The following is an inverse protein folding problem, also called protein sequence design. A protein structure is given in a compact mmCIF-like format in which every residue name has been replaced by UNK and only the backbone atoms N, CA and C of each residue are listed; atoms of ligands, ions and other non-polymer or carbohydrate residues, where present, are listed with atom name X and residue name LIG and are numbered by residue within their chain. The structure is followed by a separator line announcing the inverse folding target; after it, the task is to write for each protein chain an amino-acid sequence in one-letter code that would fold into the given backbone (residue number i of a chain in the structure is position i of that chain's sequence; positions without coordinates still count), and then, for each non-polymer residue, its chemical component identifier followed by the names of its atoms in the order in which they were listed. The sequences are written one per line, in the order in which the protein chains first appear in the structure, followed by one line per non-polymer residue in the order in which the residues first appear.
data_IF_527895835500
#
_entry.id   IF_527895835500
#
_cell.length_a   1.000
_cell.length_b   1.000
_cell.length_c   1.000
_cell.angle_alpha   90.00
_cell.angle_beta   90.00
_cell.angle_gamma   90.00
#
_symmetry.space_group_name_H-M   'P 1'
#
loop_
_entity.id
_entity.type
_entity.pdbx_description
1 polymer ?
#
# COMPACT_ATOMS: atom_id res chain seq x y z
N UNK A 1 12.07 32.98 -5.80
CA UNK A 1 10.36 32.10 -4.90
C UNK A 1 10.57 33.07 -3.90
N UNK A 2 9.31 32.88 -2.99
CA UNK A 2 8.68 33.56 -1.79
C UNK A 2 9.72 32.59 0.08
N UNK A 3 9.74 33.17 0.34
CA UNK A 3 10.91 32.75 1.51
C UNK A 3 10.31 32.20 2.50
N UNK A 4 10.16 30.60 2.55
CA UNK A 4 9.52 29.85 3.66
C UNK A 4 10.00 30.12 5.13
N UNK A 5 8.37 30.27 5.99
CA UNK A 5 8.66 30.89 7.35
C UNK A 5 8.47 30.01 8.15
N UNK A 6 9.37 29.08 9.40
CA UNK A 6 8.93 28.39 10.62
C UNK A 6 10.03 27.90 11.62
N UNK A 7 11.46 27.91 11.35
CA UNK A 7 12.08 28.04 11.91
C UNK A 7 12.21 29.33 12.54
N UNK A 8 13.01 29.26 13.93
CA UNK A 8 12.63 30.33 14.68
C UNK A 8 13.83 31.20 15.22
N UNK A 9 15.02 30.71 14.71
CA UNK A 9 16.42 31.00 14.28
C UNK A 9 17.33 30.91 12.85
N UNK A 10 18.64 30.85 12.53
CA UNK A 10 18.94 30.56 11.20
C UNK A 10 18.94 29.69 11.18
N UNK A 11 18.89 28.86 9.99
CA UNK A 11 18.88 27.82 8.98
C UNK A 11 20.36 27.52 8.89
N UNK A 12 20.26 26.35 9.24
CA UNK A 12 22.29 25.90 8.66
C UNK A 12 22.28 25.25 8.13
N UNK A 13 21.74 24.31 7.42
CA UNK A 13 21.45 23.17 6.03
C UNK A 13 20.41 22.88 6.01
N UNK A 14 20.27 22.78 4.53
CA UNK A 14 18.79 21.80 3.75
C UNK A 14 19.25 20.71 2.88
N UNK A 15 18.46 19.70 2.66
CA UNK A 15 19.13 18.70 2.02
C UNK A 15 17.41 18.20 1.34
N UNK A 16 17.35 17.60 -0.28
CA UNK A 16 16.59 17.46 -0.58
C UNK A 16 16.27 15.65 -0.65
N UNK A 17 14.70 14.85 -1.00
CA UNK A 17 15.08 13.74 -0.68
C UNK A 17 14.98 12.99 -1.88
N UNK A 18 15.64 11.84 -2.10
CA UNK A 18 16.07 11.07 -3.15
C UNK A 18 15.06 11.35 -4.87
N UNK A 19 13.89 11.55 -3.84
CA UNK A 19 12.59 11.47 -4.79
C UNK A 19 12.13 12.58 -5.30
N UNK A 20 13.17 13.47 -4.87
CA UNK A 20 12.45 14.97 -5.26
C UNK A 20 11.17 15.65 -4.36
N UNK A 21 10.54 14.93 -3.56
CA UNK A 21 9.58 15.65 -3.05
C UNK A 21 9.14 16.17 -1.52
N UNK A 22 10.36 16.10 -1.28
CA UNK A 22 10.48 16.21 0.52
C UNK A 22 11.79 17.29 0.61
N UNK A 23 11.70 18.22 1.23
CA UNK A 23 12.70 19.01 1.79
C UNK A 23 13.09 18.74 2.95
N UNK A 24 13.86 18.47 3.63
CA UNK A 24 14.59 18.71 5.33
C UNK A 24 15.44 20.17 5.55
N UNK A 25 15.03 20.68 6.51
CA UNK A 25 16.10 21.59 6.97
C UNK A 25 16.57 21.80 8.54
N UNK A 26 17.65 21.95 9.05
CA UNK A 26 18.30 21.95 10.06
C UNK A 26 18.50 22.91 10.85
N UNK A 27 18.04 23.70 12.40
CA UNK A 27 18.25 25.18 12.47
C UNK A 27 19.14 25.51 13.67
N UNK A 28 19.21 26.40 13.95
CA UNK A 28 19.96 26.88 15.37
C UNK A 28 19.18 26.84 16.31
N UNK A 29 17.65 26.82 16.00
CA UNK A 29 16.60 26.62 17.22
C UNK A 29 16.33 25.01 17.66
N UNK A 30 17.52 24.16 17.15
CA UNK A 30 17.91 23.04 17.96
C UNK A 30 16.57 22.14 17.23
N UNK A 31 15.85 22.91 16.10
CA UNK A 31 15.18 21.07 15.32
C UNK A 31 15.89 21.37 14.14
N UNK A 32 14.97 19.88 13.83
CA UNK A 32 14.82 19.77 12.02
C UNK A 32 13.58 19.52 11.63
N UNK A 33 13.17 20.44 10.40
CA UNK A 33 11.77 20.26 9.78
C UNK A 33 11.99 19.53 8.73
N UNK A 34 10.76 19.31 8.22
CA UNK A 34 10.21 18.27 7.08
C UNK A 34 9.28 19.10 6.18
N UNK A 35 9.42 19.50 4.90
CA UNK A 35 8.55 20.25 3.86
C UNK A 35 8.53 19.40 1.99
N UNK A 36 7.29 20.03 2.15
CA UNK A 36 6.94 19.55 0.63
C UNK A 36 7.48 20.76 -0.43
N UNK A 37 7.41 20.47 -1.55
CA UNK A 37 8.63 21.12 -2.58
C UNK A 37 7.69 22.59 -2.95
N UNK A 38 6.39 22.71 -1.99
CA UNK A 38 5.36 23.93 -2.40
C UNK A 38 6.02 25.16 -1.13
N UNK A 39 6.46 24.58 0.27
CA UNK A 39 6.89 25.31 1.03
C UNK A 39 6.19 24.89 2.33
N UNK A 40 5.32 24.04 2.47
CA UNK A 40 4.00 23.36 3.67
C UNK A 40 4.93 22.94 4.62
N UNK A 41 5.14 23.29 5.91
CA UNK A 41 5.72 22.40 7.04
C UNK A 41 5.20 20.76 7.24
N UNK A 42 5.72 19.81 7.28
CA UNK A 42 5.16 18.66 7.07
C UNK A 42 5.30 18.12 8.29
N UNK A 43 4.27 18.27 9.46
CA UNK A 43 4.06 17.97 10.88
C UNK A 43 4.71 18.93 11.83
N UNK A 44 4.99 19.18 12.97
CA UNK A 44 5.51 19.68 13.90
C UNK A 44 7.26 19.29 13.47
N UNK A 45 8.02 20.55 14.15
CA UNK A 45 9.13 19.96 14.58
C UNK A 45 10.05 19.07 15.16
N UNK A 46 10.82 18.64 14.93
CA UNK A 46 11.47 17.31 15.10
C UNK A 46 12.66 18.09 15.98
N UNK A 47 12.22 17.69 17.79
CA UNK A 47 12.96 18.24 18.96
C UNK A 47 13.89 16.86 19.53
N UNK A 48 14.99 16.71 19.83
CA UNK A 48 15.53 16.15 20.60
C UNK A 48 17.17 16.21 20.74
N UNK A 49 17.43 17.25 19.92
CA UNK A 49 18.48 18.09 19.91
C UNK A 49 18.77 18.94 21.08
N UNK A 50 19.99 18.69 21.75
CA UNK A 50 19.77 20.05 23.13
C UNK A 50 20.41 21.49 22.41
N UNK A 51 21.52 20.99 20.99
CA UNK A 51 21.92 22.29 20.64
C UNK A 51 22.02 22.12 19.18
N UNK A 52 22.54 23.67 18.67
CA UNK A 52 22.18 23.86 17.18
C UNK A 52 22.22 22.41 16.03
N UNK A 53 21.73 22.27 15.21
CA UNK A 53 21.64 21.52 14.42
C UNK A 53 22.53 22.06 13.23
N UNK A 54 23.64 21.50 13.02
CA UNK A 54 24.56 22.13 11.86
C UNK A 54 24.47 21.55 10.48
N UNK A 55 23.85 20.19 10.42
CA UNK A 55 23.57 19.10 9.49
C UNK A 55 22.60 18.31 9.25
N UNK A 56 22.53 18.36 7.63
CA UNK A 56 21.21 17.34 8.03
C UNK A 56 21.26 16.77 6.57
N UNK A 57 20.70 15.10 6.20
CA UNK A 57 20.81 14.48 5.24
C UNK A 57 19.73 13.57 4.74
N UNK A 58 19.44 13.18 3.68
CA UNK A 58 18.62 11.90 3.29
C UNK A 58 19.42 10.99 3.59
N UNK A 59 18.78 9.85 3.27
CA UNK A 59 19.64 8.19 3.13
C UNK A 59 19.15 8.06 1.42
N UNK A 60 20.14 7.31 0.52
CA UNK A 60 20.12 7.36 -0.61
C UNK A 60 18.66 6.46 -1.33
N UNK A 61 17.83 6.14 0.03
CA UNK A 61 16.80 5.41 -0.13
C UNK A 61 15.51 6.56 -0.40
N UNK A 62 15.66 7.30 0.63
CA UNK A 62 14.83 8.46 1.08
C UNK A 62 14.15 8.39 2.28
N UNK A 63 14.96 7.00 2.60
CA UNK A 63 13.68 6.09 4.60
C UNK A 63 14.22 7.08 5.13
N UNK A 64 15.46 7.18 5.50
CA UNK A 64 15.91 7.73 6.68
C UNK A 64 16.49 9.50 6.52
N UNK A 65 17.00 10.08 7.70
CA UNK A 65 17.03 11.33 7.52
C UNK A 65 18.46 11.43 8.52
N UNK A 66 19.28 11.77 8.45
CA UNK A 66 20.46 11.90 9.58
C UNK A 66 20.73 13.83 10.09
N UNK A 67 20.91 13.76 11.13
CA UNK A 67 21.23 15.61 11.42
C UNK A 67 22.14 15.34 12.79
N UNK A 68 23.21 16.20 12.73
CA UNK A 68 24.46 16.48 13.56
C UNK A 68 24.14 17.75 14.53
N UNK A 69 24.10 17.64 15.36
CA UNK A 69 24.30 18.73 16.37
C UNK A 69 25.33 19.23 17.02
N UNK A 70 25.51 20.21 17.43
CA UNK A 70 26.76 20.92 18.19
C UNK A 70 26.22 20.33 19.95
N UNK A 71 25.14 19.71 20.14
CA UNK A 71 25.23 18.64 21.38
C UNK A 71 26.16 17.46 21.28
N UNK A 72 27.03 17.44 20.45
CA UNK A 72 27.75 16.15 20.30
C UNK A 72 27.49 15.12 19.14
N UNK A 73 25.88 14.86 19.36
CA UNK A 73 25.04 14.06 18.89
C UNK A 73 24.72 14.16 17.15
N UNK A 74 25.22 12.66 16.96
CA UNK A 74 24.33 12.46 15.33
C UNK A 74 22.99 11.67 15.74
N UNK A 75 21.45 12.36 15.04
CA UNK A 75 20.47 11.50 15.15
C UNK A 75 19.82 10.88 14.05
N UNK A 76 19.51 9.57 13.70
CA UNK A 76 18.72 9.28 12.77
C UNK A 76 17.11 9.52 13.24
N UNK A 77 16.22 9.99 11.92
CA UNK A 77 14.76 10.28 11.86
C UNK A 77 15.01 8.85 11.24
N UNK A 78 13.45 8.11 11.30
CA UNK A 78 13.05 7.21 9.78
C UNK A 78 11.76 7.97 9.60
N UNK A 79 11.86 8.08 7.98
CA UNK A 79 10.88 8.35 7.16
C UNK A 79 9.38 7.52 7.14
N UNK A 80 9.44 6.83 7.22
CA UNK A 80 8.53 5.68 7.52
C UNK A 80 8.34 5.41 8.77
N UNK A 81 7.45 6.44 9.09
CA UNK A 81 6.76 6.46 10.45
C UNK A 81 5.82 5.54 10.48
N UNK A 82 5.02 5.08 9.57
CA UNK A 82 3.96 3.95 9.07
C UNK A 82 4.60 2.78 9.26
N UNK A 83 5.55 2.16 8.56
CA UNK A 83 6.22 1.19 9.31
C UNK A 83 6.41 1.14 10.75
N UNK A 84 6.93 1.56 11.20
CA UNK A 84 7.51 1.74 12.55
C UNK A 84 6.13 2.06 13.47
N UNK A 85 5.24 2.74 12.93
CA UNK A 85 4.19 3.14 14.19
C UNK A 85 3.69 1.91 14.03
N UNK A 86 3.71 1.41 12.59
CA UNK A 86 2.76 -0.47 13.12
C UNK A 86 3.66 -1.44 14.12
N UNK A 87 4.67 -1.61 13.74
CA UNK A 87 5.33 -1.87 14.76
C UNK A 87 5.07 -1.81 16.89
N UNK A 88 5.14 -0.65 16.47
CA UNK A 88 4.96 -0.32 18.19
C UNK A 88 3.70 -0.17 18.61
N UNK A 89 2.97 0.16 17.95
CA UNK A 89 1.23 0.00 17.96
C UNK A 89 0.89 -1.37 18.28
N UNK A 90 1.81 -2.45 17.51
CA UNK A 90 1.06 -3.45 17.74
C UNK A 90 1.86 -4.55 19.04
N UNK A 91 3.24 -4.09 19.09
CA UNK A 91 3.67 -4.41 20.45
C UNK A 91 2.92 -4.19 21.63
N UNK A 92 2.25 -2.58 21.63
CA UNK A 92 1.51 -2.25 22.76
C UNK A 92 0.05 -2.76 23.19
N UNK A 93 -0.67 -3.54 21.98
CA UNK A 93 -1.56 -3.61 22.01
C UNK A 93 -2.58 -4.54 22.87
N UNK A 94 -1.37 -5.32 23.24
CA UNK A 94 -2.09 -6.25 24.43
C UNK A 94 -1.62 -6.03 25.84
N UNK A 95 -0.64 -4.56 25.99
CA UNK A 95 0.17 -4.27 27.06
C UNK A 95 -0.90 -3.35 27.65
N UNK A 96 -0.90 -3.50 29.27
CA UNK A 96 -1.58 -3.48 29.89
C UNK A 96 -1.73 -1.80 30.31
N UNK A 97 -0.92 -1.46 30.24
CA UNK A 97 -0.75 0.78 29.82
C UNK A 97 -1.89 0.73 28.76
N UNK A 98 -1.97 0.31 27.72
CA UNK A 98 -2.92 0.24 26.65
C UNK A 98 -4.18 -0.07 26.64
N UNK A 99 -4.67 -1.10 27.72
CA UNK A 99 -5.61 -1.88 27.79
C UNK A 99 -6.77 -0.66 28.42
N UNK A 100 -6.61 -0.27 28.91
CA UNK A 100 -6.79 0.67 29.83
C UNK A 100 -6.85 2.15 30.53
N UNK A 101 -5.70 3.08 29.31
CA UNK A 101 -5.62 4.26 29.43
C UNK A 101 -6.03 5.05 30.53
N UNK A 102 -5.53 6.01 31.03
CA UNK A 102 -6.22 6.99 31.96
C UNK A 102 -6.84 7.99 31.01
N UNK A 103 -7.86 8.37 31.06
CA UNK A 103 -8.95 9.82 30.40
C UNK A 103 -7.69 10.87 30.50
N UNK A 104 -7.22 11.36 29.06
CA UNK A 104 -6.52 12.61 28.82
C UNK A 104 -5.46 12.27 29.28
N UNK A 105 -4.58 11.19 29.39
CA UNK A 105 -3.43 10.53 29.40
C UNK A 105 -2.51 10.47 28.27
N UNK A 106 -1.37 10.45 28.07
CA UNK A 106 -0.54 10.86 26.74
C UNK A 106 -0.23 9.06 26.10
N UNK A 107 -1.29 8.56 27.25
CA UNK A 107 -0.83 6.81 26.74
C UNK A 107 -2.33 6.24 26.08
N UNK A 108 -3.54 7.90 26.64
CA UNK A 108 -4.69 7.85 25.34
C UNK A 108 -4.17 8.12 24.50
N UNK A 109 -3.74 9.74 24.07
CA UNK A 109 -3.57 10.26 23.11
C UNK A 109 -2.85 9.51 21.77
N UNK A 110 -1.96 8.13 22.57
CA UNK A 110 -0.95 7.01 21.68
C UNK A 110 -2.02 5.88 21.43
N UNK A 111 -2.70 5.84 22.26
CA UNK A 111 -3.89 4.68 22.10
C UNK A 111 -4.75 5.47 20.81
N UNK A 112 -5.53 6.32 21.13
CA UNK A 112 -6.26 7.05 19.76
C UNK A 112 -5.61 7.13 18.57
N UNK A 113 -3.82 7.38 18.37
CA UNK A 113 -3.42 7.39 17.47
C UNK A 113 -3.00 5.89 16.62
N UNK A 114 -2.65 5.38 17.95
CA UNK A 114 -2.50 3.92 16.98
C UNK A 114 -4.09 3.22 16.63
N UNK A 115 -5.36 3.52 17.06
CA UNK A 115 -6.34 3.54 16.58
C UNK A 115 -6.41 4.11 15.40
N UNK A 116 -6.59 5.32 15.03
CA UNK A 116 -6.69 5.97 13.82
C UNK A 116 -5.46 5.54 12.70
N UNK A 117 -4.36 5.20 12.68
CA UNK A 117 -3.76 4.90 11.58
C UNK A 117 -3.05 3.75 11.74
N UNK A 118 -3.43 2.50 12.39
CA UNK A 118 -2.83 1.28 12.87
C UNK A 118 -3.80 0.39 12.73
N UNK A 119 -4.57 0.72 13.81
CA UNK A 119 -5.87 -0.26 14.58
C UNK A 119 -7.31 -0.21 14.50
N UNK A 120 -7.69 1.21 13.14
CA UNK A 120 -8.65 1.39 13.06
C UNK A 120 -8.43 1.93 11.33
N UNK A 121 -10.08 1.75 10.73
CA UNK A 121 -9.23 0.46 10.20
C UNK A 121 -10.19 0.33 8.71
N UNK A 122 -9.33 -0.15 7.31
CA UNK A 122 -9.60 -0.05 6.32
C UNK A 122 -8.85 -1.74 6.38
N UNK A 123 -9.28 -2.75 7.08
CA UNK A 123 -8.95 -4.08 6.81
C UNK A 123 -8.60 -4.58 5.55
N UNK A 124 -7.91 -5.33 5.00
CA UNK A 124 -7.41 -5.44 3.43
C UNK A 124 -9.16 -6.34 3.00
N UNK A 125 -9.96 -6.96 3.65
CA UNK A 125 -10.80 -7.57 3.35
C UNK A 125 -12.29 -6.56 3.09
N UNK A 126 -12.07 -5.53 4.27
CA UNK A 126 -13.30 -4.77 4.13
C UNK A 126 -13.19 -3.70 3.09
N UNK A 127 -12.01 -2.78 2.62
CA UNK A 127 -11.40 -2.53 1.37
C UNK A 127 -12.03 -3.20 0.28
N UNK A 128 -11.31 -4.37 0.44
CA UNK A 128 -11.96 -5.33 -0.89
C UNK A 128 -13.76 -5.90 -1.15
N UNK A 129 -14.22 -5.24 -0.04
CA UNK A 129 -15.70 -5.66 -0.11
C UNK A 129 -16.54 -4.44 -0.74
N UNK A 130 -15.82 -3.19 -0.04
CA UNK A 130 -16.10 -1.62 -0.69
C UNK A 130 -15.87 -1.97 -2.33
N UNK A 131 -14.68 -2.28 -2.53
CA UNK A 131 -13.95 -2.22 -3.79
C UNK A 131 -15.18 -2.79 -4.54
N UNK A 132 -15.21 -4.34 -4.58
CA UNK A 132 -16.32 -5.58 -5.17
C UNK A 132 -17.60 -4.53 -5.00
N UNK A 133 -18.38 -3.69 -4.16
CA UNK A 133 -19.43 -3.06 -4.29
C UNK A 133 -19.20 -1.68 -5.25
N UNK A 134 -18.19 -1.52 -5.50
CA UNK A 134 -17.92 -0.45 -6.94
C UNK A 134 -18.00 -1.17 -8.04
N UNK A 135 -17.49 -1.95 -7.72
CA UNK A 135 -17.17 -2.93 -9.24
C UNK A 135 -18.33 -3.12 -9.50
N UNK A 136 -19.64 -3.63 -8.87
CA UNK A 136 -20.83 -4.21 -9.40
C UNK A 136 -21.52 -2.74 -9.74
N UNK A 137 -21.40 -2.37 -9.15
CA UNK A 137 -21.77 -0.44 -9.33
C UNK A 137 -21.08 0.30 -10.71
N UNK A 138 -20.44 -0.56 -11.26
CA UNK A 138 -19.73 0.14 -12.33
C UNK A 138 -18.51 0.97 -12.01
N UNK A 139 -18.32 1.90 -11.23
CA UNK A 139 -17.50 2.18 -10.74
C UNK A 139 -15.80 2.37 -10.64
N UNK A 140 -15.45 1.97 -11.89
CA UNK A 140 -14.26 0.91 -12.08
C UNK A 140 -13.34 1.69 -11.33
N UNK A 141 -12.62 3.19 -11.43
CA UNK A 141 -11.67 3.60 -10.96
C UNK A 141 -11.73 4.21 -9.64
N UNK A 142 -13.38 4.21 -8.73
CA UNK A 142 -13.30 4.10 -7.38
C UNK A 142 -12.66 2.82 -6.96
N UNK A 143 -13.45 1.63 -7.93
CA UNK A 143 -13.01 0.16 -7.13
C UNK A 143 -11.34 0.00 -7.22
N UNK A 144 -11.04 0.34 -8.20
CA UNK A 144 -9.55 0.02 -8.22
C UNK A 144 -8.79 0.87 -7.19
N UNK A 145 -8.79 1.78 -7.02
CA UNK A 145 -8.27 2.91 -5.69
C UNK A 145 -8.66 1.59 -3.95
N UNK A 146 -9.46 1.42 -4.43
CA UNK A 146 -9.75 0.30 -2.90
C UNK A 146 -9.07 -0.78 -3.03
N UNK A 147 -9.28 -1.76 -4.21
CA UNK A 147 -8.11 -2.95 -4.31
C UNK A 147 -6.50 -2.49 -4.02
N UNK A 148 -6.24 -1.49 -4.94
CA UNK A 148 -5.39 -0.67 -4.70
C UNK A 148 -4.18 -0.44 -2.68
N UNK A 149 -5.16 -0.06 -2.36
CA UNK A 149 -4.99 0.19 -1.01
C UNK A 149 -4.88 -0.78 -0.39
N UNK A 150 -6.07 -2.28 -0.76
CA UNK A 150 -6.10 -3.37 0.09
C UNK A 150 -5.11 -4.13 -0.23
N UNK A 151 -4.16 -3.83 -1.31
CA UNK A 151 -2.80 -4.26 -1.58
C UNK A 151 -1.93 -3.67 -1.02
N UNK A 152 -1.86 -2.44 -0.99
CA UNK A 152 -0.98 -1.74 -0.10
C UNK A 152 -0.60 -2.18 1.27
N UNK A 153 -1.85 -2.48 1.93
CA UNK A 153 -1.45 -3.12 3.33
C UNK A 153 -1.41 -4.37 3.44
N UNK A 154 -1.69 -5.05 2.48
CA UNK A 154 -1.24 -6.74 2.43
C UNK A 154 -0.91 -6.93 1.22
N UNK A 155 0.25 -7.12 0.80
CA UNK A 155 0.99 -7.80 -0.77
C UNK A 155 0.47 -9.06 -1.02
N UNK A 156 -0.05 -9.83 0.01
CA UNK A 156 -0.62 -11.03 0.07
C UNK A 156 -1.65 -11.63 -0.21
N UNK A 157 -2.35 -10.44 0.10
CA UNK A 157 -4.15 -10.32 0.00
C UNK A 157 -4.75 -10.74 -1.36
N UNK A 158 -4.59 -12.20 -1.65
CA UNK A 158 -5.09 -12.76 -2.85
C UNK A 158 -6.17 -12.35 -3.55
N UNK A 159 -7.58 -11.75 -2.71
CA UNK A 159 -8.77 -11.67 -3.22
C UNK A 159 -8.51 -10.37 -3.60
N UNK A 160 -7.81 -9.61 -3.15
CA UNK A 160 -7.52 -8.30 -4.06
C UNK A 160 -7.22 -8.03 -5.14
N UNK A 161 -6.20 -8.55 -5.37
CA UNK A 161 -5.94 -9.06 -6.96
C UNK A 161 -6.65 -9.91 -7.84
N UNK A 162 -7.60 -10.41 -7.38
CA UNK A 162 -8.67 -11.21 -7.82
C UNK A 162 -9.49 -10.43 -8.58
N UNK A 163 -9.85 -9.52 -7.81
CA UNK A 163 -11.31 -8.63 -7.69
C UNK A 163 -10.45 -7.04 -8.83
N UNK A 164 -9.44 -6.78 -8.50
CA UNK A 164 -8.29 -5.98 -9.17
C UNK A 164 -8.57 -5.80 -10.70
N UNK A 165 -7.72 -7.82 -10.98
CA UNK A 165 -7.51 -8.11 -12.38
C UNK A 165 -9.14 -8.29 -13.31
N UNK A 166 -10.14 -8.36 -12.37
CA UNK A 166 -11.74 -8.65 -12.99
C UNK A 166 -11.76 -6.79 -13.32
N UNK A 167 -11.34 -5.92 -12.80
CA UNK A 167 -11.89 -4.84 -13.04
C UNK A 167 -10.93 -3.89 -13.89
N UNK A 168 -9.85 -5.13 -14.25
CA UNK A 168 -9.12 -4.84 -15.54
C UNK A 168 -9.21 -4.95 -16.72
N UNK A 169 -10.18 -6.77 -16.41
CA UNK A 169 -10.86 -6.74 -17.49
C UNK A 169 -12.06 -6.32 -18.00
N UNK A 170 -12.72 -6.12 -17.36
CA UNK A 170 -13.56 -4.46 -17.79
C UNK A 170 -13.57 -3.79 -18.56
N UNK A 171 -11.90 -2.92 -17.80
CA UNK A 171 -11.69 -1.82 -18.50
C UNK A 171 -10.66 -1.99 -19.63
N UNK A 172 -10.83 -3.22 -20.14
CA UNK A 172 -9.79 -4.37 -21.40
C UNK A 172 -7.92 -3.87 -21.25
N UNK A 173 -8.12 -4.01 -19.84
CA UNK A 173 -6.42 -3.59 -19.46
C UNK A 173 -5.70 -5.21 -19.82
N UNK A 174 -5.98 -5.32 -20.45
CA UNK A 174 -5.72 -7.51 -20.22
C UNK A 174 -4.47 -7.71 -20.08
N UNK A 175 -3.66 -6.71 -20.50
CA UNK A 175 -2.28 -7.56 -19.47
C UNK A 175 -2.09 -7.42 -18.14
N UNK A 176 -3.01 -6.16 -17.57
CA UNK A 176 -2.38 -5.95 -16.08
C UNK A 176 -3.37 -7.25 -15.57
N UNK A 177 -4.51 -6.97 -16.00
CA UNK A 177 -5.80 -8.21 -15.33
C UNK A 177 -4.73 -10.06 -15.37
N UNK A 178 -3.89 -9.84 -16.57
CA UNK A 178 -3.00 -11.21 -16.80
C UNK A 178 -2.41 -11.23 -14.88
N UNK A 179 -1.38 -10.12 -15.33
CA UNK A 179 -0.22 -9.78 -13.84
C UNK A 179 -1.10 -10.08 -12.91
N UNK A 180 -2.40 -9.61 -12.73
CA UNK A 180 -2.96 -10.11 -11.24
C UNK A 180 -3.36 -11.34 -10.97
N UNK A 181 -3.84 -12.10 -12.26
CA UNK A 181 -4.30 -13.58 -12.16
C UNK A 181 -3.06 -14.27 -11.90
N UNK A 182 -2.03 -13.58 -12.23
CA UNK A 182 -1.00 -14.70 -11.85
C UNK A 182 -0.44 -14.62 -10.64
N UNK A 183 -0.94 -13.43 -9.98
CA UNK A 183 -0.38 -13.59 -8.60
C UNK A 183 -1.33 -14.45 -8.09
N UNK A 184 -2.56 -14.41 -8.15
CA UNK A 184 -3.82 -15.10 -7.32
C UNK A 184 -3.29 -17.00 -7.93
N UNK A 185 -3.05 -17.06 -8.85
CA UNK A 185 -2.90 -18.80 -9.25
C UNK A 185 -1.58 -19.03 -8.61
N UNK A 186 -0.34 -18.12 -8.51
CA UNK A 186 0.60 -18.62 -7.54
C UNK A 186 0.71 -19.25 -6.05
N UNK A 187 -0.31 -18.20 -5.70
CA UNK A 187 -0.70 -18.07 -4.08
C UNK A 187 -1.70 -19.21 -3.95
N UNK A 188 -3.00 -19.32 -4.72
CA UNK A 188 -3.76 -20.47 -4.72
C UNK A 188 -3.99 -21.16 -5.76
N UNK A 189 -3.59 -22.05 -6.15
CA UNK A 189 -3.29 -22.66 -7.87
C UNK A 189 -4.53 -23.82 -7.78
N UNK A 190 -5.49 -23.74 -6.66
CA UNK A 190 -6.70 -24.31 -7.04
C UNK A 190 -7.41 -23.26 -7.49
N UNK A 191 -7.79 -21.90 -8.10
CA UNK A 191 -8.29 -21.25 -7.93
C UNK A 191 -8.83 -21.19 -9.40
N UNK A 192 -9.63 -21.47 -9.39
CA UNK A 192 -10.31 -22.11 -11.09
C UNK A 192 -10.96 -20.82 -11.91
N UNK A 193 -11.59 -19.87 -11.17
CA UNK A 193 -12.12 -18.88 -12.05
C UNK A 193 -10.90 -17.99 -12.36
N UNK A 194 -10.04 -17.89 -11.40
CA UNK A 194 -8.86 -17.13 -12.03
C UNK A 194 -8.01 -17.38 -13.20
N UNK A 195 -8.15 -19.01 -13.63
CA UNK A 195 -7.63 -19.68 -14.56
C UNK A 195 -8.52 -19.40 -16.24
N UNK A 196 -10.01 -19.20 -15.52
CA UNK A 196 -10.92 -19.07 -16.37
C UNK A 196 -10.28 -17.72 -16.79
N UNK A 197 -11.02 -16.60 -16.25
CA UNK A 197 -11.08 -15.22 -16.61
C UNK A 197 -9.46 -15.00 -17.20
N UNK A 198 -8.41 -15.35 -16.82
CA UNK A 198 -7.32 -15.18 -17.25
C UNK A 198 -7.21 -16.05 -18.85
N UNK A 199 -7.57 -17.00 -19.37
CA UNK A 199 -7.75 -17.71 -20.47
C UNK A 199 -8.28 -16.20 -21.48
N UNK A 200 -9.66 -15.98 -20.94
CA UNK A 200 -10.07 -15.08 -21.85
C UNK A 200 -9.94 -13.91 -21.80
N UNK A 201 -8.76 -12.72 -21.07
CA UNK A 201 -7.77 -12.32 -21.52
C UNK A 201 -6.88 -12.48 -22.25
N UNK A 202 -6.19 -13.55 -22.17
CA UNK A 202 -5.38 -14.20 -23.56
C UNK A 202 -6.03 -14.27 -24.80
N UNK A 203 -7.27 -14.87 -24.64
CA UNK A 203 -8.36 -15.01 -26.00
C UNK A 203 -7.97 -13.35 -26.82
N UNK A 204 -8.30 -12.42 -26.10
CA UNK A 204 -8.68 -11.29 -25.92
C UNK A 204 -7.84 -10.63 -26.77
N UNK A 205 -5.98 -10.83 -26.41
CA UNK A 205 -5.28 -10.18 -26.91
C UNK A 205 -4.74 -11.49 -28.23
N UNK A 206 -5.27 -12.08 -28.41
CA UNK A 206 -5.07 -13.33 -29.77
C UNK A 206 -4.44 -14.26 -29.34
N UNK A 207 -3.84 -14.54 -27.53
CA UNK A 207 -2.99 -15.73 -27.63
C UNK A 207 -4.04 -16.72 -27.43
N UNK A 208 -4.72 -17.56 -28.75
CA UNK A 208 -5.24 -18.86 -28.85
C UNK A 208 -4.74 -20.05 -27.81
N UNK A 209 -3.66 -20.50 -27.97
CA UNK A 209 -3.03 -21.76 -27.37
C UNK A 209 -3.02 -21.56 -25.54
N UNK A 210 -2.31 -20.15 -25.25
CA UNK A 210 -2.22 -19.48 -23.80
C UNK A 210 -4.07 -19.52 -23.24
N UNK A 211 -4.90 -19.09 -23.72
CA UNK A 211 -6.08 -19.64 -23.65
C UNK A 211 -6.80 -20.74 -23.41
N UNK A 212 -6.24 -21.54 -24.46
CA UNK A 212 -6.99 -22.68 -24.27
C UNK A 212 -6.33 -23.61 -23.00
N UNK A 213 -5.10 -23.45 -22.92
CA UNK A 213 -4.16 -24.13 -21.49
C UNK A 213 -4.50 -23.50 -20.92
N UNK A 214 -5.35 -22.34 -19.90
CA UNK A 214 -5.79 -21.58 -18.77
C UNK A 214 -7.07 -22.02 -18.96
N UNK A 215 -8.01 -22.19 -20.04
CA UNK A 215 -9.22 -22.61 -19.45
C UNK A 215 -10.05 -24.02 -19.59
N UNK A 216 -8.40 -25.16 -20.24
CA UNK A 216 -8.60 -26.54 -19.86
C UNK A 216 -8.15 -26.67 -18.15
N UNK A 217 -6.92 -25.86 -17.41
CA UNK A 217 -6.80 -26.05 -16.17
C UNK A 217 -7.94 -25.62 -15.51
N UNK A 218 -9.07 -24.35 -15.74
CA UNK A 218 -10.10 -24.29 -15.01
C UNK A 218 -10.86 -25.54 -14.92
N UNK A 219 -11.42 -25.92 -16.14
CA UNK A 219 -12.07 -27.24 -16.12
C UNK A 219 -12.14 -28.24 -15.81
N UNK A 220 -10.77 -28.61 -15.42
CA UNK A 220 -9.90 -29.88 -14.85
C UNK A 220 -9.90 -29.42 -12.91
N UNK A 221 -10.11 -28.14 -12.74
CA UNK A 221 -10.39 -27.66 -10.63
C UNK A 221 -12.05 -27.75 -10.90
N UNK A 222 -12.60 -27.22 -11.98
CA UNK A 222 -14.26 -27.19 -11.42
C UNK A 222 -14.80 -28.80 -11.22
N UNK A 223 -14.12 -29.28 -12.03
CA UNK A 223 -14.38 -30.96 -12.23
C UNK A 223 -14.34 -31.44 -11.09
N UNK A 224 -12.75 -30.94 -10.53
CA UNK A 224 -12.15 -31.77 -9.16
C UNK A 224 -12.62 -31.00 -8.23
N UNK A 225 -12.98 -29.82 -8.19
CA UNK A 225 -14.22 -29.33 -7.32
C UNK A 225 -15.92 -29.41 -7.45
N UNK A 226 -16.47 -30.48 -8.47
CA UNK A 226 -17.53 -30.76 -8.31
C UNK A 226 -18.66 -30.13 -8.39
N UNK A 227 -18.06 -28.92 -9.45
CA UNK A 227 -18.85 -27.69 -10.41
C UNK A 227 -18.94 -27.93 -11.48
N UNK A 228 -20.11 -29.03 -11.40
CA UNK A 228 -20.95 -29.59 -13.13
C UNK A 228 -20.63 -28.48 -14.28
N UNK A 229 -21.68 -27.36 -13.29
CA UNK A 229 -22.27 -26.32 -14.53
C UNK A 229 -21.31 -25.96 -14.84
N UNK A 230 -20.04 -25.75 -14.38
CA UNK A 230 -18.74 -24.36 -14.74
C UNK A 230 -17.95 -25.19 -15.50
N UNK A 231 -17.51 -26.58 -15.27
CA UNK A 231 -17.14 -27.92 -15.85
C UNK A 231 -17.99 -27.71 -17.79
N UNK A 232 -19.13 -28.14 -17.44
CA UNK A 232 -19.37 -27.98 -18.67
C UNK A 232 -19.69 -26.48 -19.98
N UNK A 233 -19.82 -25.67 -19.06
CA UNK A 233 -19.56 -24.24 -19.82
C UNK A 233 -17.71 -23.76 -20.24
N UNK A 234 -16.85 -24.94 -19.39
CA UNK A 234 -15.28 -24.37 -20.05
C UNK A 234 -15.24 -25.31 -20.93
N UNK A 235 -16.35 -26.62 -21.06
CA UNK A 235 -16.07 -27.40 -22.45
C UNK A 235 -16.99 -26.92 -23.69
N UNK A 236 -18.18 -25.94 -24.15
CA UNK A 236 -18.49 -25.38 -24.26
C UNK A 236 -17.62 -24.39 -24.87
N UNK A 237 -16.76 -23.07 -24.43
CA UNK A 237 -15.86 -21.95 -24.27
C UNK A 237 -15.24 -22.65 -25.22
N UNK A 238 -14.07 -23.74 -24.81
CA UNK A 238 -12.94 -24.41 -25.56
C UNK A 238 -13.52 -24.92 -26.97
N UNK A 239 -14.86 -25.42 -27.15
CA UNK A 239 -15.36 -25.85 -28.50
C UNK A 239 -15.49 -24.30 -29.84
N UNK A 240 -15.93 -23.64 -28.78
CA UNK A 240 -15.94 -22.24 -29.61
C UNK A 240 -14.82 -21.48 -29.91
N UNK A 241 -13.78 -21.89 -28.92
CA UNK A 241 -12.85 -20.63 -29.39
C UNK A 241 -11.88 -21.83 -30.50
N UNK A 242 -11.84 -21.03 -31.73
CA UNK A 242 -11.31 -21.92 -33.11
C UNK A 242 -9.84 -21.72 -32.49
N UNK A 243 -9.40 -22.80 -32.45
CA UNK A 243 -7.96 -22.96 -32.49
C UNK A 243 -7.80 -23.73 -33.72
#
# INVERSE_FOLDING_TARGET
GQPWRGHEKEINSVAFSPDGKWIVSASNDSTVRLWDTNGNPIGQPWRGHEYWVNAVAFSADGKLIASGSLDGTVRLWRCGWQEWLQVCCNRLLYHPVFQNPKNGSDVEVAYQTCQKYVWNPECPKQLNNQGAAKLKGKAYSAALEDFNQAIQLNSEYTAAYYNRGLTYTYLKIYQAAIEDFDKVVATVPAYADAYYTKGICYAQLGKNQAAVENVHQAADLYQQQGKEEMYQKMLQYLSELKV
#
